data_IF_199921310369
#
_entry.id   IF_199921310369
#
_cell.length_a   1.000
_cell.length_b   1.000
_cell.length_c   1.000
_cell.angle_alpha   90.00
_cell.angle_beta   90.00
_cell.angle_gamma   90.00
#
_symmetry.space_group_name_H-M   'P 1'
#
loop_
_entity.id
_entity.type
_entity.pdbx_description
1 polymer ?
#
# COMPACT_ATOMS: atom_id res chain seq x y z
N UNK A 1 -12.80 18.40 -21.65
CA UNK A 1 -12.46 18.56 -20.36
C UNK A 1 -10.50 18.94 -21.12
N UNK A 2 -10.15 19.48 -20.95
CA UNK A 2 -8.75 19.26 -21.41
C UNK A 2 -7.84 18.40 -20.46
N UNK A 3 -6.80 17.43 -20.74
CA UNK A 3 -5.78 16.72 -20.29
C UNK A 3 -4.57 17.50 -20.09
N UNK A 4 -4.16 17.14 -18.75
CA UNK A 4 -2.82 17.92 -17.86
C UNK A 4 -1.61 17.06 -18.20
N UNK A 5 -1.01 17.76 -18.90
CA UNK A 5 0.44 17.31 -19.15
C UNK A 5 1.11 16.85 -17.80
N UNK A 6 2.12 15.95 -17.76
CA UNK A 6 2.77 15.28 -16.62
C UNK A 6 3.55 16.44 -15.87
N UNK A 7 3.77 17.39 -16.39
CA UNK A 7 4.72 18.57 -15.56
C UNK A 7 3.72 19.70 -15.14
N UNK A 8 2.28 19.83 -15.57
CA UNK A 8 1.00 20.72 -15.00
C UNK A 8 0.70 19.51 -13.62
N UNK A 9 1.04 18.07 -13.67
CA UNK A 9 0.33 17.47 -12.38
C UNK A 9 1.26 17.74 -11.69
N UNK A 10 1.06 18.67 -10.16
CA UNK A 10 1.74 18.89 -9.03
C UNK A 10 1.91 17.94 -8.11
N UNK A 11 2.81 17.19 -8.12
CA UNK A 11 3.16 16.01 -7.38
C UNK A 11 4.46 16.80 -6.29
N UNK A 12 3.80 16.51 -4.98
CA UNK A 12 4.38 16.91 -3.97
C UNK A 12 6.15 15.51 -4.12
N UNK A 13 7.47 16.41 -3.86
CA UNK A 13 8.50 15.91 -3.84
C UNK A 13 8.28 14.60 -2.94
N UNK A 14 9.69 13.79 -2.70
CA UNK A 14 9.58 12.65 -2.16
C UNK A 14 9.77 12.96 -0.88
N UNK A 15 10.26 14.34 -0.46
CA UNK A 15 10.78 14.71 0.61
C UNK A 15 9.21 15.51 1.69
N UNK A 16 8.29 16.07 0.44
CA UNK A 16 7.42 16.87 1.15
C UNK A 16 6.26 15.73 1.00
N UNK A 17 6.15 14.84 0.89
CA UNK A 17 5.47 13.34 0.28
C UNK A 17 5.78 12.40 2.30
N UNK A 18 6.76 12.85 2.64
CA UNK A 18 7.13 11.96 3.73
C UNK A 18 6.64 12.76 4.74
N UNK A 19 6.49 14.20 4.66
CA UNK A 19 6.01 15.04 5.87
C UNK A 19 4.77 15.36 5.49
N UNK A 20 3.97 15.11 4.44
CA UNK A 20 2.57 15.08 4.55
C UNK A 20 1.85 14.51 5.02
N UNK A 21 0.71 14.73 6.13
CA UNK A 21 -0.16 13.76 6.97
C UNK A 21 -0.56 12.33 5.61
N UNK A 22 -0.28 11.57 6.57
CA UNK A 22 -0.64 10.09 5.75
C UNK A 22 -2.11 9.53 6.26
N UNK A 23 -2.73 9.06 5.18
CA UNK A 23 -3.91 8.30 5.16
C UNK A 23 -3.69 6.77 6.11
N UNK A 24 -4.02 6.71 7.81
CA UNK A 24 -3.68 6.03 8.38
C UNK A 24 -4.70 4.75 8.01
N UNK A 25 -3.56 3.79 6.70
CA UNK A 25 -4.07 2.78 5.81
C UNK A 25 -2.30 1.67 5.52
N UNK A 26 -1.93 0.87 6.13
CA UNK A 26 -1.30 0.13 5.96
C UNK A 26 -1.32 -0.87 4.58
N UNK A 27 -1.00 -1.24 3.23
CA UNK A 27 -1.17 -2.23 2.69
C UNK A 27 -0.05 -3.42 2.80
N UNK A 28 -0.59 -4.50 3.18
CA UNK A 28 0.40 -6.00 3.41
C UNK A 28 0.04 -6.83 1.88
N UNK A 29 0.97 -7.08 1.00
CA UNK A 29 1.14 -7.64 -0.04
C UNK A 29 1.77 -8.87 0.21
N UNK A 30 0.77 -10.14 0.79
CA UNK A 30 1.60 -11.65 0.82
C UNK A 30 1.57 -12.30 -0.50
N UNK A 31 2.55 -12.91 -0.26
CA UNK A 31 3.10 -13.29 -1.62
C UNK A 31 3.08 -12.66 -3.20
N UNK A 32 2.57 -11.89 -3.12
CA UNK A 32 2.27 -11.37 -4.96
C UNK A 32 3.55 -11.27 -5.20
N UNK A 33 3.27 -12.29 -6.52
CA UNK A 33 4.06 -12.62 -7.40
C UNK A 33 4.41 -11.26 -8.81
N UNK A 34 3.71 -10.82 -9.08
CA UNK A 34 3.42 -9.80 -9.74
C UNK A 34 4.22 -8.48 -10.02
N UNK A 35 5.73 -8.60 -9.93
CA UNK A 35 6.51 -7.29 -9.88
C UNK A 35 5.71 -5.72 -10.26
N UNK A 36 4.50 -6.24 -11.62
CA UNK A 36 3.81 -5.34 -12.06
C UNK A 36 2.72 -4.55 -11.30
N UNK A 37 2.07 -5.38 -10.37
CA UNK A 37 1.17 -5.60 -8.82
C UNK A 37 1.82 -4.79 -8.01
N UNK A 38 2.83 -5.39 -7.58
CA UNK A 38 3.47 -4.37 -6.76
C UNK A 38 3.88 -3.09 -6.93
N UNK A 39 4.60 -2.55 -7.90
CA UNK A 39 4.59 -1.58 -8.60
C UNK A 39 3.21 -0.64 -9.07
N UNK A 40 2.45 -1.50 -9.21
CA UNK A 40 0.96 -0.46 -9.22
C UNK A 40 0.45 -0.10 -7.75
N UNK A 41 0.27 -0.89 -6.77
CA UNK A 41 0.59 -0.71 -5.83
C UNK A 41 1.06 0.31 -4.75
N UNK A 42 2.32 0.23 -5.47
CA UNK A 42 3.31 1.81 -4.82
C UNK A 42 2.70 2.69 -5.30
N UNK A 43 2.43 3.10 -6.98
CA UNK A 43 1.88 4.00 -7.45
C UNK A 43 0.12 4.50 -7.01
N UNK A 44 -0.59 3.36 -6.87
CA UNK A 44 -1.99 3.83 -6.10
C UNK A 44 -1.90 4.39 -4.66
N UNK A 45 -0.80 4.00 -3.80
CA UNK A 45 -0.02 4.49 -2.51
C UNK A 45 0.31 5.90 -2.77
N UNK A 46 1.32 6.32 -3.84
CA UNK A 46 1.48 7.48 -3.85
C UNK A 46 0.23 8.49 -3.72
N UNK A 47 -0.37 8.05 -5.13
CA UNK A 47 -1.83 9.25 -5.02
C UNK A 47 -2.48 9.18 -4.42
N UNK A 48 -2.54 8.70 -3.26
CA UNK A 48 -3.47 8.29 -1.88
C UNK A 48 -2.57 8.54 -0.66
N UNK A 49 -1.16 9.00 -0.76
CA UNK A 49 -0.82 9.21 0.51
C UNK A 49 -0.79 7.74 2.32
N UNK A 50 -0.74 6.62 1.64
CA UNK A 50 -0.27 5.69 2.16
C UNK A 50 0.46 5.84 3.28
N UNK A 51 0.27 5.43 4.71
CA UNK A 51 1.21 5.09 5.71
C UNK A 51 2.24 4.51 5.18
N UNK A 52 2.09 3.11 4.47
CA UNK A 52 3.33 2.20 4.23
C UNK A 52 2.77 0.98 3.56
N UNK A 53 3.60 0.42 2.98
CA UNK A 53 3.45 -0.20 1.34
C UNK A 53 4.34 -1.72 2.63
N UNK A 54 3.73 -2.94 2.74
CA UNK A 54 4.44 -4.22 3.47
C UNK A 54 4.86 -5.34 2.36
N UNK A 55 5.74 -5.78 2.17
CA UNK A 55 6.15 -6.56 1.05
C UNK A 55 6.31 -8.19 1.66
N UNK A 56 5.32 -9.22 1.42
CA UNK A 56 5.78 -10.32 2.47
C UNK A 56 6.39 -11.53 1.97
N UNK A 57 7.02 -12.76 2.21
CA UNK A 57 7.28 -13.90 1.46
C UNK A 57 7.92 -13.57 0.43
N UNK A 58 7.27 -14.25 -0.87
CA UNK A 58 8.08 -14.32 -1.57
C UNK A 58 8.17 -12.85 -3.43
N UNK A 59 6.90 -12.06 -2.01
CA UNK A 59 6.91 -10.31 -3.10
C UNK A 59 8.22 -10.14 -2.86
N UNK A 60 8.87 -9.03 -4.13
CA UNK A 60 9.76 -9.15 -4.63
C UNK A 60 10.10 -7.06 -3.44
N UNK A 61 11.07 -6.86 -3.87
CA UNK A 61 11.18 -5.90 -3.09
C UNK A 61 12.05 -4.77 -4.19
N UNK A 62 11.38 -3.50 -3.79
CA UNK A 62 12.15 -2.16 -4.58
C UNK A 62 13.67 -2.25 -4.06
N UNK A 63 15.07 -2.07 -4.48
CA UNK A 63 14.87 -1.42 -6.05
C UNK A 63 14.54 -2.80 -7.07
N UNK A 64 13.66 -2.70 -8.15
CA UNK A 64 13.59 -3.68 -9.15
C UNK A 64 13.14 -3.32 -10.46
N UNK A 65 13.67 -3.09 -11.32
CA UNK A 65 13.34 -2.23 -12.65
C UNK A 65 11.57 -2.52 -13.21
N UNK A 66 11.26 -3.78 -12.94
CA UNK A 66 9.83 -4.12 -13.00
C UNK A 66 9.04 -3.44 -12.08
N UNK A 67 9.14 -3.25 -10.85
CA UNK A 67 8.41 -2.61 -10.47
C UNK A 67 8.29 -0.72 -10.69
N UNK A 68 9.52 -0.27 -10.51
CA UNK A 68 9.87 0.84 -11.09
C UNK A 68 9.09 1.58 -12.04
N UNK A 69 9.29 0.75 -13.46
CA UNK A 69 8.30 1.02 -13.93
C UNK A 69 6.52 0.97 -14.11
N UNK A 70 6.23 0.43 -13.29
CA UNK A 70 4.27 0.37 -12.63
C UNK A 70 4.75 1.31 -11.49
N UNK A 71 5.37 1.53 -10.33
CA UNK A 71 5.24 2.46 -9.96
C UNK A 71 5.77 4.09 -10.09
N UNK A 72 6.26 3.90 -10.94
CA UNK A 72 7.23 5.61 -11.43
C UNK A 72 7.70 6.29 -10.26
N UNK A 73 8.07 5.63 -9.80
CA UNK A 73 9.06 6.51 -8.48
C UNK A 73 8.44 6.72 -7.56
N UNK A 74 7.12 6.04 -7.38
CA UNK A 74 6.24 5.83 -5.81
C UNK A 74 6.74 5.05 -4.84
N UNK A 75 7.96 3.72 -5.17
CA UNK A 75 8.96 3.05 -4.14
C UNK A 75 9.43 4.08 -4.06
N UNK A 76 9.64 5.15 -4.22
CA UNK A 76 10.75 6.20 -3.03
C UNK A 76 10.50 7.18 -2.16
N UNK A 77 8.98 7.29 -2.45
CA UNK A 77 8.39 8.57 -1.41
C UNK A 77 7.35 7.44 -0.76
N UNK A 78 6.79 6.54 -1.15
CA UNK A 78 5.88 5.38 -0.24
C UNK A 78 6.75 4.64 0.51
N UNK A 79 7.09 4.65 1.94
CA UNK A 79 7.24 3.78 3.01
C UNK A 79 7.04 2.28 2.77
N UNK A 80 8.38 1.85 3.00
CA UNK A 80 8.19 -0.02 2.93
C UNK A 80 8.60 -0.64 3.84
N UNK A 81 8.11 -1.94 4.08
CA UNK A 81 8.91 -2.90 4.83
C UNK A 81 8.96 -3.96 4.78
N UNK A 82 9.91 -5.01 4.57
CA UNK A 82 9.63 -6.76 4.40
C UNK A 82 9.97 -7.18 5.44
N UNK A 83 8.82 -8.57 5.30
CA UNK A 83 8.87 -9.59 6.26
C UNK A 83 8.86 -10.97 5.50
N UNK A 84 9.46 -11.59 6.08
CA UNK A 84 9.92 -12.93 5.21
C UNK A 84 8.40 -14.02 5.48
N UNK A 85 7.73 -13.82 7.01
CA UNK A 85 6.24 -14.33 6.77
C UNK A 85 5.17 -12.54 7.30
N UNK A 86 3.78 -13.07 6.78
CA UNK A 86 3.19 -12.30 6.97
C UNK A 86 2.26 -12.56 8.32
N UNK A 87 2.46 -13.49 8.81
CA UNK A 87 2.19 -13.23 10.11
C UNK A 87 2.57 -12.27 11.14
N UNK A 88 4.00 -12.45 10.85
CA UNK A 88 5.03 -12.04 11.55
C UNK A 88 4.17 -9.46 11.57
N UNK A 89 4.32 -9.31 9.90
CA UNK A 89 3.30 -8.42 9.68
C UNK A 89 2.48 -7.89 10.06
N UNK A 90 1.43 -9.06 10.25
CA UNK A 90 -0.09 -8.79 10.94
C UNK A 90 0.25 -8.96 12.73
N UNK A 91 0.66 -9.26 12.80
CA UNK A 91 1.05 -9.55 14.18
C UNK A 91 1.58 -8.27 14.95
N UNK A 92 2.62 -7.48 14.18
CA UNK A 92 3.42 -6.27 14.40
C UNK A 92 2.23 -4.94 14.37
N UNK A 93 1.77 -5.07 12.93
CA UNK A 93 0.50 -4.20 13.06
C UNK A 93 -1.02 -4.16 14.06
N UNK A 94 -1.06 -5.30 14.16
CA UNK A 94 -1.99 -5.44 15.21
C UNK A 94 -1.73 -4.97 16.87
N UNK A 95 -0.19 -5.06 17.18
CA UNK A 95 0.34 -4.66 18.36
C UNK A 95 0.43 -2.99 18.32
N UNK A 96 0.59 -2.59 17.16
CA UNK A 96 0.44 -1.05 17.08
C UNK A 96 -1.03 -0.70 16.41
N UNK A 97 -2.12 -1.32 16.84
CA UNK A 97 -3.31 -0.83 17.08
C UNK A 97 -3.95 -0.73 15.99
N UNK A 98 -3.54 -1.28 14.88
CA UNK A 98 -4.18 -1.39 13.36
C UNK A 98 -5.07 -2.40 13.63
N UNK A 99 -6.32 -2.62 13.20
CA UNK A 99 -7.53 -3.08 12.46
C UNK A 99 -7.18 -4.00 11.24
N UNK A 100 -6.99 -4.97 11.24
CA UNK A 100 -6.49 -5.99 10.38
C UNK A 100 -7.91 -6.07 9.36
N UNK A 101 -7.53 -6.20 8.07
CA UNK A 101 -8.51 -6.79 7.23
C UNK A 101 -8.06 -7.44 5.80
N UNK A 102 -8.42 -8.75 5.91
CA UNK A 102 -8.13 -9.23 4.31
C UNK A 102 -9.14 -9.54 3.61
N UNK A 103 -8.76 -9.12 2.20
CA UNK A 103 -9.78 -9.39 1.22
C UNK A 103 -9.62 -10.39 0.47
N UNK A 104 -10.80 -11.18 0.56
CA UNK A 104 -10.31 -12.35 0.23
C UNK A 104 -12.00 -12.74 0.26
N UNK A 105 -12.32 -13.85 -1.10
CA UNK A 105 -13.04 -14.28 -1.34
C UNK A 105 -13.28 -15.63 -0.55
N UNK A 106 -14.15 -15.47 0.76
CA UNK A 106 -14.32 -16.78 1.54
C UNK A 106 -15.57 -16.43 1.70
N UNK A 107 -16.65 -17.97 2.06
CA UNK A 107 -17.40 -17.63 2.74
C UNK A 107 -18.07 -16.72 4.01
N UNK A 108 -18.91 -16.05 4.29
CA UNK A 108 -19.11 -15.34 5.65
C UNK A 108 -18.18 -14.10 5.31
N UNK A 109 -17.53 -13.69 4.44
CA UNK A 109 -17.04 -12.49 3.92
C UNK A 109 -18.05 -10.97 4.15
N UNK A 110 -17.87 -10.32 4.51
CA UNK A 110 -18.71 -8.83 4.32
C UNK A 110 -18.19 -8.28 2.72
N UNK A 111 -18.86 -7.76 2.18
CA UNK A 111 -19.01 -7.10 1.15
C UNK A 111 -18.47 -6.14 1.10
N UNK A 112 -17.58 -4.96 0.12
CA UNK A 112 -17.00 -4.34 0.77
C UNK A 112 -18.12 -3.17 0.37
N UNK A 113 -19.28 -3.02 -0.50
CA UNK A 113 -20.05 -1.68 0.07
C UNK A 113 -21.42 -1.81 1.13
N UNK A 114 -20.64 -2.79 1.96
CA UNK A 114 -21.67 -3.08 3.31
C UNK A 114 -20.30 -3.02 4.54
N UNK A 115 -19.44 -2.77 4.26
CA UNK A 115 -18.05 -1.65 5.71
C UNK A 115 -18.58 -0.71 6.37
N UNK A 116 -18.63 -0.44 7.39
CA UNK A 116 -18.43 0.73 8.02
C UNK A 116 -16.89 1.20 8.28
N UNK A 117 -16.60 2.00 7.47
CA UNK A 117 -15.07 2.30 7.79
C UNK A 117 -15.25 3.18 8.81
N UNK A 118 -14.65 3.48 10.44
CA UNK A 118 -14.40 4.09 11.49
C UNK A 118 -12.99 5.41 11.34
N UNK A 119 -13.10 6.63 10.93
CA UNK A 119 -12.15 7.43 10.65
C UNK A 119 -10.93 7.75 11.68
N UNK A 120 -11.54 6.98 12.87
CA UNK A 120 -10.56 7.32 14.15
C UNK A 120 -9.50 5.89 14.04
N UNK A 121 -9.88 5.31 13.68
CA UNK A 121 -8.62 4.08 13.48
C UNK A 121 -7.80 3.71 12.29
N UNK A 122 -6.86 3.16 12.27
CA UNK A 122 -5.69 2.60 11.64
C UNK A 122 -6.27 1.17 10.96
N UNK A 123 -6.11 0.98 10.11
CA UNK A 123 -5.90 -0.37 8.90
C UNK A 123 -4.93 -0.94 8.15
N UNK A 124 -4.87 -1.83 8.29
CA UNK A 124 -4.27 -2.73 7.70
C UNK A 124 -4.64 -3.85 7.10
N UNK A 125 -4.41 -3.61 5.32
CA UNK A 125 -5.46 -4.42 4.49
C UNK A 125 -4.10 -5.51 4.15
N UNK A 126 -4.46 -6.83 4.32
CA UNK A 126 -4.04 -7.68 3.14
C UNK A 126 -4.57 -7.90 1.93
N UNK A 127 -3.55 -7.88 0.87
CA UNK A 127 -3.92 -8.45 -0.48
C UNK A 127 -2.83 -9.72 -0.91
N UNK A 128 -3.66 -10.91 -1.49
CA UNK A 128 -2.72 -11.65 -1.94
C UNK A 128 -2.46 -12.33 -3.07
#
# INVERSE_FOLDING_TARGET
>A
MKKLETEEIIRLSTEEYKQASKMPLVVILDNVRSLHNVGAVFRTGDAYRLEKVILCGITATPPHPEIHKSALGAEFSVDWEYFHNTCDAVNKYKTEGYTILAIEQAEGSTMLQNITIDSNKKYAVILG
#
